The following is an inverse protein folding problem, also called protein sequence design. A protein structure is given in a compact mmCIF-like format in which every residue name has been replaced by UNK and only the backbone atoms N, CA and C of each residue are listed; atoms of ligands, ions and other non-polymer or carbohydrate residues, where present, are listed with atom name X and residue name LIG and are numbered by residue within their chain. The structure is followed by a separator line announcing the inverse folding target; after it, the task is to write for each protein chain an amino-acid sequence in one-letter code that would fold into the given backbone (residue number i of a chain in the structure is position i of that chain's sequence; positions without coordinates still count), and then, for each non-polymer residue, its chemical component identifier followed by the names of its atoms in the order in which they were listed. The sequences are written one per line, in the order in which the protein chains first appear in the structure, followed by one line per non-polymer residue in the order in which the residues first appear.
data_IF_035959990422
#
_entry.id   IF_035959990422
#
_cell.length_a   1.000
_cell.length_b   1.000
_cell.length_c   1.000
_cell.angle_alpha   90.00
_cell.angle_beta   90.00
_cell.angle_gamma   90.00
#
_symmetry.space_group_name_H-M   'P 1'
#
loop_
_entity.id
_entity.type
_entity.pdbx_description
1 polymer ?
#
# COMPACT_ATOMS: atom_id res chain seq x y z
N UNK A 1 8.71 6.15 -1.02
CA UNK A 1 8.87 5.28 -2.47
C UNK A 1 8.92 3.42 -2.14
N UNK A 2 7.22 2.94 -2.43
CA UNK A 2 7.32 1.67 -1.79
C UNK A 2 6.91 0.63 -3.00
N UNK A 3 7.11 1.17 -4.19
CA UNK A 3 6.64 0.27 -5.14
C UNK A 3 8.11 -0.63 -5.94
N UNK A 4 7.94 -2.08 -5.48
CA UNK A 4 8.82 -2.99 -5.78
C UNK A 4 8.39 -3.62 -7.03
N UNK A 5 9.25 -4.52 -7.65
CA UNK A 5 8.65 -5.15 -9.05
C UNK A 5 9.75 -6.95 -8.82
N UNK A 6 9.16 -7.69 -9.28
CA UNK A 6 9.41 -9.21 -9.44
C UNK A 6 9.02 -9.68 -11.00
N UNK A 7 10.17 -10.43 -11.24
CA UNK A 7 10.18 -10.71 -13.02
C UNK A 7 11.17 -9.67 -13.44
N UNK A 8 11.64 -10.57 -15.04
CA UNK A 8 12.74 -9.73 -15.79
C UNK A 8 12.10 -9.37 -17.11
N UNK A 9 12.30 -8.57 -17.21
CA UNK A 9 11.61 -7.87 -19.25
C UNK A 9 12.87 -8.34 -19.90
N UNK A 10 12.14 -8.66 -21.38
CA UNK A 10 10.95 -8.87 -21.87
C UNK A 10 9.92 -10.32 -21.18
N UNK A 11 8.76 -9.84 -20.91
CA UNK A 11 8.18 -10.99 -20.08
C UNK A 11 7.43 -10.18 -18.89
N UNK A 12 6.67 -11.21 -18.17
CA UNK A 12 5.82 -10.52 -17.29
C UNK A 12 6.47 -10.31 -15.96
N UNK A 13 6.52 -9.15 -15.64
CA UNK A 13 6.69 -8.48 -14.15
C UNK A 13 5.34 -8.20 -13.67
N UNK A 14 5.80 -8.50 -11.93
CA UNK A 14 4.91 -8.35 -10.98
C UNK A 14 5.42 -6.64 -10.48
N UNK A 15 3.96 -6.25 -10.26
CA UNK A 15 4.46 -5.08 -9.22
C UNK A 15 3.98 -5.43 -7.59
N UNK A 16 4.70 -4.80 -6.85
CA UNK A 16 4.14 -4.79 -5.59
C UNK A 16 3.99 -3.11 -5.18
N UNK A 17 2.75 -2.15 -4.73
CA UNK A 17 2.91 -1.49 -4.46
C UNK A 17 2.27 -1.15 -3.16
N UNK A 18 2.51 -0.30 -2.29
CA UNK A 18 2.17 0.28 -0.71
C UNK A 18 1.56 1.83 -0.82
N UNK A 19 1.05 1.70 -0.17
CA UNK A 19 0.51 3.26 0.33
C UNK A 19 1.62 3.89 1.01
N UNK A 20 2.48 5.30 0.72
CA UNK A 20 3.26 5.74 1.81
C UNK A 20 3.03 7.12 2.80
N UNK A 21 1.44 7.01 2.54
CA UNK A 21 0.71 7.48 3.92
C UNK A 21 1.05 6.57 5.08
N UNK A 22 1.79 7.08 6.13
CA UNK A 22 1.98 6.88 7.34
C UNK A 22 0.79 5.94 8.44
N UNK A 23 0.65 4.51 8.68
CA UNK A 23 0.11 3.61 8.69
C UNK A 23 -1.22 3.23 8.26
N UNK A 24 -0.97 3.58 6.52
CA UNK A 24 -2.19 2.70 6.06
C UNK A 24 -1.64 1.87 5.33
N UNK A 25 -2.71 0.22 5.51
CA UNK A 25 -1.91 -0.90 5.01
C UNK A 25 -2.49 -0.80 3.94
N UNK A 26 -2.96 -0.17 2.92
CA UNK A 26 -3.43 -0.55 1.32
C UNK A 26 -1.93 -0.96 0.73
N UNK A 27 -2.43 -1.97 0.33
CA UNK A 27 -1.72 -2.12 -1.08
C UNK A 27 -1.75 -2.70 -2.22
N UNK A 28 -1.26 -2.77 -3.49
CA UNK A 28 -1.92 -3.31 -4.49
C UNK A 28 -1.08 -4.08 -5.32
N UNK A 29 -1.22 -4.97 -6.00
CA UNK A 29 -0.29 -6.22 -6.85
C UNK A 29 -1.04 -6.28 -8.11
N UNK A 30 -0.16 -6.40 -9.17
CA UNK A 30 -0.73 -6.65 -10.38
C UNK A 30 0.67 -6.84 -11.04
N UNK A 31 0.14 -7.64 -12.54
CA UNK A 31 1.03 -8.05 -13.24
C UNK A 31 0.86 -7.21 -14.58
N UNK A 32 1.97 -7.05 -15.27
CA UNK A 32 2.26 -6.10 -16.86
C UNK A 32 2.89 -7.18 -17.31
N UNK A 33 3.26 -6.99 -18.60
CA UNK A 33 3.69 -7.57 -19.73
C UNK A 33 4.84 -6.43 -20.24
N UNK A 34 5.83 -6.69 -19.97
CA UNK A 34 7.06 -6.04 -20.64
C UNK A 34 7.68 -6.13 -21.69
N UNK A 35 7.51 -5.77 -22.87
CA UNK A 35 7.88 -6.27 -24.40
C UNK A 35 9.20 -5.42 -24.53
N UNK A 36 10.02 -4.70 -24.08
CA UNK A 36 11.49 -4.00 -24.32
C UNK A 36 11.95 -4.77 -23.29
N UNK A 37 13.41 -4.89 -24.25
CA UNK A 37 14.06 -5.38 -23.61
C UNK A 37 15.03 -4.22 -22.13
N UNK A 38 15.74 -4.98 -20.98
CA UNK A 38 16.04 -3.92 -20.30
C UNK A 38 17.51 -3.08 -20.76
N UNK A 39 17.36 -2.32 -20.35
CA UNK A 39 18.69 -1.54 -20.37
C UNK A 39 19.80 -2.47 -20.24
N UNK A 40 21.13 -2.08 -20.68
CA UNK A 40 22.54 -2.14 -20.03
C UNK A 40 23.03 -1.92 -18.70
N UNK A 41 23.19 -2.76 -17.49
CA UNK A 41 23.72 -2.83 -16.32
C UNK A 41 24.48 -1.55 -15.75
N UNK A 42 25.54 -0.91 -17.00
CA UNK A 42 25.82 0.03 -17.11
C UNK A 42 25.28 1.59 -17.07
N UNK A 43 24.22 1.29 -17.45
CA UNK A 43 23.10 2.29 -18.13
C UNK A 43 22.21 2.43 -16.81
N UNK A 44 21.74 1.18 -15.82
CA UNK A 44 20.82 0.46 -14.51
C UNK A 44 21.59 1.23 -13.30
N UNK A 45 21.48 2.36 -12.85
CA UNK A 45 22.07 3.22 -12.21
C UNK A 45 20.87 3.02 -10.63
N UNK A 46 19.58 2.50 -11.50
CA UNK A 46 18.17 2.58 -10.46
C UNK A 46 17.47 2.13 -11.81
N UNK A 47 17.50 1.69 -12.59
CA UNK A 47 16.82 1.87 -14.09
C UNK A 47 15.98 0.67 -14.36
N UNK A 48 15.76 -0.44 -14.36
CA UNK A 48 14.66 -1.63 -14.38
C UNK A 48 13.87 -1.25 -13.36
N UNK A 49 14.12 -0.49 -12.37
CA UNK A 49 12.76 -0.99 -11.49
C UNK A 49 12.37 0.46 -11.86
N UNK A 50 12.81 1.72 -12.32
CA UNK A 50 12.83 3.11 -12.55
C UNK A 50 11.73 2.78 -13.85
N UNK A 51 12.49 2.44 -14.73
CA UNK A 51 11.58 2.29 -16.15
C UNK A 51 10.41 1.37 -15.71
N UNK A 52 10.39 0.58 -14.80
CA UNK A 52 9.10 -0.15 -15.06
C UNK A 52 7.96 0.20 -14.10
N UNK A 53 8.06 1.07 -13.22
CA UNK A 53 7.30 1.98 -12.73
C UNK A 53 6.47 3.42 -13.61
N UNK A 54 7.31 3.27 -14.58
CA UNK A 54 6.81 5.02 -15.73
C UNK A 54 5.92 3.98 -16.58
N UNK A 55 6.49 2.68 -16.69
CA UNK A 55 5.15 1.63 -17.53
C UNK A 55 3.82 1.27 -17.15
N UNK A 56 4.85 1.33 -15.49
CA UNK A 56 3.28 0.97 -14.68
C UNK A 56 2.29 2.36 -14.51
N UNK A 57 2.65 3.19 -14.71
CA UNK A 57 2.42 4.94 -13.77
C UNK A 57 0.57 4.47 -14.39
N UNK A 58 0.60 4.15 -16.09
CA UNK A 58 -1.26 4.29 -16.10
C UNK A 58 -2.10 3.64 -15.70
N UNK A 59 -1.73 2.14 -15.31
CA UNK A 59 -2.17 0.95 -14.89
C UNK A 59 -2.39 1.83 -13.17
N UNK A 60 -1.61 2.11 -12.93
CA UNK A 60 -1.47 2.41 -11.22
C UNK A 60 -2.50 3.70 -10.95
N UNK A 61 -2.29 4.44 -11.84
CA UNK A 61 -3.66 5.76 -12.56
C UNK A 61 -5.29 5.41 -12.32
N UNK A 62 -5.16 4.26 -13.15
CA UNK A 62 -6.56 3.75 -13.71
C UNK A 62 -6.76 2.88 -12.33
N UNK A 63 -6.05 2.37 -11.56
CA UNK A 63 -6.80 1.89 -9.70
C UNK A 63 -6.69 2.95 -9.58
N UNK A 64 -7.02 4.18 -9.49
CA UNK A 64 -7.04 5.09 -9.07
C UNK A 64 -6.23 5.67 -7.39
N UNK A 65 -5.23 5.13 -7.53
CA UNK A 65 -3.63 5.52 -6.99
C UNK A 65 -3.00 7.02 -7.86
N UNK A 66 -2.13 7.73 -6.68
CA UNK A 66 -2.00 9.05 -7.15
C UNK A 66 -0.44 8.84 -6.47
N UNK A 67 0.53 9.32 -7.86
CA UNK A 67 2.05 9.70 -7.17
C UNK A 67 1.84 11.18 -6.68
N UNK A 68 2.34 10.89 -5.76
CA UNK A 68 2.82 12.72 -5.17
C UNK A 68 3.99 12.88 -5.18
N UNK A 69 4.55 14.06 -6.05
CA UNK A 69 5.93 14.76 -6.12
C UNK A 69 6.65 14.31 -4.65
N UNK A 70 7.85 14.17 -4.50
CA UNK A 70 8.54 13.96 -3.42
C UNK A 70 7.94 13.08 -2.20
N UNK A 71 7.18 12.46 -2.50
CA UNK A 71 6.31 11.72 -0.68
C UNK A 71 6.37 10.34 -1.54
N UNK A 72 5.92 9.94 -2.70
CA UNK A 72 5.25 8.74 -3.04
C UNK A 72 3.84 8.37 -3.70
N UNK A 73 3.61 6.88 -3.93
CA UNK A 73 2.39 6.91 -3.81
C UNK A 73 1.06 6.44 -2.32
N UNK A 74 0.14 7.34 -3.34
CA UNK A 74 -1.06 7.10 -2.36
C UNK A 74 -2.19 6.40 -2.79
N UNK A 75 -2.59 5.87 -2.18
CA UNK A 75 -4.14 4.63 -2.40
C UNK A 75 -5.32 5.55 -2.37
N UNK A 76 -6.58 5.41 -3.16
CA UNK A 76 -7.22 6.26 -3.64
C UNK A 76 -8.13 6.64 -2.39
N UNK A 77 -7.92 5.80 -1.31
CA UNK A 77 -8.45 6.31 -0.20
C UNK A 77 -7.93 7.65 0.59
N UNK A 78 -6.58 7.62 0.75
CA UNK A 78 -5.24 8.66 1.02
C UNK A 78 -5.37 10.08 0.37
N UNK A 79 -5.38 9.73 -0.90
CA UNK A 79 -5.08 10.43 -2.02
C UNK A 79 -6.10 11.94 -1.75
N UNK A 80 -7.33 11.35 -1.50
CA UNK A 80 -8.59 12.14 -0.97
C UNK A 80 -8.14 13.36 0.18
N UNK A 81 -8.97 14.64 0.00
CA UNK A 81 -8.93 15.18 0.84
C UNK A 81 -9.46 14.81 2.20
N UNK A 82 -8.92 15.32 3.66
CA UNK A 82 -9.18 14.89 4.39
C UNK A 82 -10.59 14.53 5.29
N UNK A 83 -11.51 16.03 4.49
CA UNK A 83 -13.02 16.01 4.64
C UNK A 83 -13.95 14.51 3.61
N UNK A 84 -13.50 14.22 2.41
CA UNK A 84 -13.45 12.88 2.08
C UNK A 84 -13.11 11.50 2.38
N UNK A 85 -12.34 11.89 2.99
CA UNK A 85 -11.89 10.28 3.59
C UNK A 85 -12.73 9.91 4.93
N UNK A 86 -13.17 8.28 4.46
CA UNK A 86 -13.82 7.66 5.31
C UNK A 86 -13.51 7.58 6.47
N UNK A 87 -13.94 8.19 7.48
CA UNK A 87 -13.92 7.95 9.08
C UNK A 87 -12.89 6.24 9.11
N UNK A 88 -11.93 6.10 10.14
CA UNK A 88 -11.55 5.01 10.65
C UNK A 88 -12.57 4.67 11.62
N UNK A 89 -12.52 3.36 11.01
CA UNK A 89 -13.28 2.55 12.52
C UNK A 89 -13.05 2.51 13.56
N UNK A 90 -13.66 3.29 14.21
CA UNK A 90 -13.90 4.04 15.72
C UNK A 90 -13.70 2.64 16.81
N UNK A 91 -12.25 2.62 17.44
CA UNK A 91 -11.75 1.13 17.93
C UNK A 91 -13.40 0.97 19.12
N UNK A 92 -13.90 -0.24 18.90
CA UNK A 92 -15.43 -0.63 19.21
C UNK A 92 -14.66 -0.55 20.90
N UNK A 93 -15.53 -0.11 21.49
CA UNK A 93 -15.74 0.35 23.02
C UNK A 93 -15.43 -0.80 23.96
N UNK A 94 -14.48 -1.18 24.56
CA UNK A 94 -14.12 -2.53 24.94
C UNK A 94 -15.23 -2.27 26.38
N UNK A 95 -16.34 -2.94 26.59
CA UNK A 95 -17.16 -2.94 27.90
C UNK A 95 -15.81 -3.93 28.26
N UNK A 96 -15.71 -2.89 29.57
CA UNK A 96 -14.46 -3.50 30.30
C UNK A 96 -15.77 -4.54 31.40
N UNK A 97 -15.83 -5.67 30.97
CA UNK A 97 -16.63 -6.98 31.92
C UNK A 97 -16.47 -6.42 33.23
N UNK A 98 -16.61 -5.74 33.76
CA UNK A 98 -16.81 -5.43 35.45
C UNK A 98 -16.44 -7.28 36.18
N UNK A 99 -15.09 -7.40 36.43
CA UNK A 99 -14.91 -8.36 37.63
C UNK A 99 -15.91 -8.49 38.55
N UNK A 100 -16.77 -8.78 38.64
CA UNK A 100 -17.59 -9.32 40.26
C UNK A 100 -16.51 -9.75 41.12
N UNK A 101 -16.40 -8.98 42.30
CA UNK A 101 -15.49 -9.33 43.35
C UNK A 101 -16.29 -10.37 43.98
N UNK A 102 -16.09 -12.30 44.11
CA UNK A 102 -16.63 -12.75 44.83
C UNK A 102 -16.42 -12.55 46.28
N UNK A 103 -16.82 -12.03 47.17
CA UNK A 103 -17.48 -11.51 47.98
C UNK A 103 -17.16 -12.95 49.23
N UNK A 104 -16.01 -13.26 50.23
CA UNK A 104 -15.65 -14.62 50.41
C UNK A 104 -16.31 -15.13 51.82
N UNK A 105 -17.62 -14.22 52.42
CA UNK A 105 -18.23 -14.38 53.30
C UNK A 105 -19.81 -15.61 52.92
N UNK A 106 -19.61 -16.92 52.90
CA UNK A 106 -20.94 -17.20 53.37
C UNK A 106 -21.60 -17.55 54.44
N UNK A 107 -22.83 -17.77 54.06
CA UNK A 107 -23.75 -17.89 55.12
C UNK A 107 -23.53 -19.14 56.19
N UNK A 108 -23.71 -19.18 57.53
CA UNK A 108 -23.64 -19.49 58.48
C UNK A 108 -23.29 -21.12 58.98
#
# INVERSE_FOLDING_TARGET
MSLMTEGEAPGPVRFYLACDDIGCPARAVFDLVIHESPPPIEEDLFGHILHSSARAAPYIEEQGWTFTQGIGYWCPTCSKPRSERPAPPRPGRRHIARRQRRDPRGPQ
#
